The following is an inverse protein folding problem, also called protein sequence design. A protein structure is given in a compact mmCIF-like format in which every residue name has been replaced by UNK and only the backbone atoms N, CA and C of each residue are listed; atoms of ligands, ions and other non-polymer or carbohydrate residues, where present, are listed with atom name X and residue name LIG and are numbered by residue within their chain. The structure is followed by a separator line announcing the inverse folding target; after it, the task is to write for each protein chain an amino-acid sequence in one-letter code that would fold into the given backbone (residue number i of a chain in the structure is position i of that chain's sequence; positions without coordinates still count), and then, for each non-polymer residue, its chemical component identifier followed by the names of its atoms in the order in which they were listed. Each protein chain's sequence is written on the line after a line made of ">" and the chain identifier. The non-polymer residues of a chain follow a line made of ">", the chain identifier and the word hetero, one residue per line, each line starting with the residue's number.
data_IF_854269042445
#
_entry.id   IF_854269042445
#
_cell.length_a   1.000
_cell.length_b   1.000
_cell.length_c   1.000
_cell.angle_alpha   90.00
_cell.angle_beta   90.00
_cell.angle_gamma   90.00
#
_symmetry.space_group_name_H-M   'P 1'
#
loop_
_entity.id
_entity.type
_entity.pdbx_description
1 polymer ?
#
# COMPACT_ATOMS: atom_id res chain seq x y z
N UNK A 1 -61.91 -49.72 29.18
CA UNK A 1 -61.83 -48.74 28.14
C UNK A 1 -61.80 -47.09 28.46
N UNK A 2 -60.78 -46.77 28.37
CA UNK A 2 -60.28 -45.85 26.91
C UNK A 2 -58.90 -45.70 27.39
N UNK A 3 -57.93 -45.88 26.67
CA UNK A 3 -56.57 -45.98 27.18
C UNK A 3 -55.87 -45.77 25.13
N UNK A 4 -56.94 -44.76 24.13
CA UNK A 4 -56.37 -45.08 22.98
C UNK A 4 -56.81 -43.35 22.26
N UNK A 5 -56.92 -42.49 23.18
CA UNK A 5 -58.04 -41.12 22.98
C UNK A 5 -56.62 -40.10 22.59
N UNK A 6 -55.68 -40.43 23.56
CA UNK A 6 -54.45 -39.12 23.97
C UNK A 6 -53.56 -39.72 22.78
N UNK A 7 -53.06 -40.58 21.72
CA UNK A 7 -51.88 -40.93 20.87
C UNK A 7 -52.73 -39.77 19.81
N UNK A 8 -54.17 -40.52 19.18
CA UNK A 8 -54.95 -40.33 17.85
C UNK A 8 -54.92 -38.22 18.24
N UNK A 9 -54.85 -37.36 19.48
CA UNK A 9 -54.84 -36.23 19.56
C UNK A 9 -53.56 -35.31 19.22
N UNK A 10 -52.87 -36.08 19.96
CA UNK A 10 -51.12 -36.00 19.51
C UNK A 10 -50.97 -36.14 17.96
N UNK A 11 -51.03 -37.19 17.46
CA UNK A 11 -50.83 -37.17 16.15
C UNK A 11 -51.71 -36.34 15.28
N UNK A 12 -53.17 -35.82 15.29
CA UNK A 12 -53.17 -34.98 14.61
C UNK A 12 -53.13 -33.27 14.80
N UNK A 13 -51.95 -33.06 15.85
CA UNK A 13 -51.44 -32.16 16.66
C UNK A 13 -50.15 -31.81 15.34
N UNK A 14 -49.57 -32.89 15.72
CA UNK A 14 -48.39 -33.41 14.79
C UNK A 14 -48.60 -33.15 13.15
N UNK A 15 -49.75 -33.41 12.96
CA UNK A 15 -49.88 -33.15 11.71
C UNK A 15 -50.35 -31.97 11.42
N UNK A 16 -51.12 -31.24 11.93
CA UNK A 16 -51.30 -29.86 12.18
C UNK A 16 -50.15 -28.73 11.91
N UNK A 17 -49.24 -28.84 13.02
CA UNK A 17 -47.36 -28.65 13.26
C UNK A 17 -47.15 -28.56 11.73
N UNK A 18 -47.21 -29.85 11.34
CA UNK A 18 -46.45 -29.50 9.96
C UNK A 18 -46.83 -29.86 8.96
N UNK A 19 -47.99 -29.24 8.75
CA UNK A 19 -48.74 -28.08 8.07
C UNK A 19 -48.71 -26.97 8.26
N UNK A 20 -48.76 -26.65 9.16
CA UNK A 20 -48.08 -25.24 8.95
C UNK A 20 -46.47 -24.47 9.32
N UNK A 21 -45.60 -25.85 9.26
CA UNK A 21 -44.64 -25.72 9.35
C UNK A 21 -44.13 -25.38 8.00
N UNK A 22 -44.86 -26.41 7.07
CA UNK A 22 -45.00 -26.44 5.14
C UNK A 22 -45.18 -25.16 4.72
N UNK A 23 -46.77 -24.72 5.69
CA UNK A 23 -46.37 -23.34 5.27
C UNK A 23 -46.27 -22.14 5.47
N UNK A 24 -45.10 -21.91 6.49
CA UNK A 24 -43.90 -21.03 7.29
C UNK A 24 -42.51 -21.47 6.17
N UNK A 25 -42.63 -22.83 5.89
CA UNK A 25 -40.86 -22.78 5.34
C UNK A 25 -41.32 -22.34 3.31
N UNK A 26 -42.84 -22.55 2.78
CA UNK A 26 -42.86 -21.47 1.81
C UNK A 26 -42.90 -20.11 1.81
N UNK A 27 -42.87 -19.62 3.47
CA UNK A 27 -43.18 -18.06 3.42
C UNK A 27 -42.34 -17.01 4.02
N UNK A 28 -41.02 -17.51 4.79
CA UNK A 28 -39.89 -16.92 5.14
C UNK A 28 -38.64 -17.82 5.67
N UNK A 29 -37.41 -17.01 4.69
CA UNK A 29 -36.75 -16.33 4.97
C UNK A 29 -36.47 -15.57 3.35
N UNK A 30 -36.64 -14.39 3.12
CA UNK A 30 -35.71 -13.91 1.78
C UNK A 30 -34.88 -12.91 2.55
N UNK A 31 -33.91 -13.44 2.90
CA UNK A 31 -32.80 -12.72 2.79
C UNK A 31 -31.51 -13.06 1.85
N UNK A 32 -31.67 -13.07 0.51
CA UNK A 32 -30.42 -12.09 0.37
C UNK A 32 -31.07 -11.21 -0.74
N UNK A 33 -31.37 -10.31 -0.18
CA UNK A 33 -30.63 -9.04 -1.39
C UNK A 33 -29.72 -7.92 -0.52
N UNK A 34 -28.96 -8.44 -0.58
CA UNK A 34 -27.35 -7.57 -1.03
C UNK A 34 -27.23 -7.41 -2.56
N UNK A 35 -28.59 -6.43 -3.14
CA UNK A 35 -27.87 -5.67 -4.45
C UNK A 35 -27.01 -4.95 -3.84
N UNK A 36 -26.10 -4.98 -4.22
CA UNK A 36 -24.86 -3.78 -4.46
C UNK A 36 -24.34 -3.66 -5.82
N UNK A 37 -25.27 -3.15 -6.03
CA UNK A 37 -24.35 -1.81 -7.31
C UNK A 37 -25.39 -0.99 -7.33
N UNK A 38 -24.67 -0.09 -8.32
CA UNK A 38 -23.68 0.31 -8.27
C UNK A 38 -22.43 1.37 -8.02
N UNK A 39 -21.44 1.24 -7.54
CA UNK A 39 -20.34 2.66 -8.26
C UNK A 39 -20.03 2.68 -10.00
N UNK A 40 -20.60 3.19 -9.84
CA UNK A 40 -20.54 3.28 -11.26
C UNK A 40 -19.42 4.78 -12.31
N UNK A 41 -18.50 4.81 -11.37
CA UNK A 41 -17.67 6.03 -11.86
C UNK A 41 -15.98 5.96 -11.52
N UNK A 42 -15.32 6.63 -12.34
CA UNK A 42 -14.17 6.58 -12.56
C UNK A 42 -13.29 7.34 -11.11
N UNK A 43 -12.36 6.59 -10.27
CA UNK A 43 -12.00 7.61 -9.20
C UNK A 43 -10.86 8.29 -9.77
N UNK A 44 -10.52 9.34 -9.18
CA UNK A 44 -9.03 10.43 -9.69
C UNK A 44 -7.96 9.74 -8.51
N UNK A 45 -6.67 9.27 -9.19
CA UNK A 45 -5.67 9.26 -8.36
C UNK A 45 -5.13 10.77 -9.17
N UNK A 46 -4.13 11.50 -7.84
CA UNK A 46 -3.71 12.42 -8.44
C UNK A 46 -2.69 12.11 -8.19
N UNK A 47 -1.44 12.27 -8.90
CA UNK A 47 -0.54 11.61 -8.58
C UNK A 47 0.92 13.23 -8.92
N UNK A 48 1.49 13.17 -7.53
CA UNK A 48 2.51 14.39 -7.12
C UNK A 48 3.98 14.40 -6.75
N UNK A 49 4.62 14.83 -8.14
CA UNK A 49 5.86 14.83 -7.67
C UNK A 49 6.44 16.09 -7.25
N UNK A 50 6.24 15.92 -5.65
CA UNK A 50 7.09 17.19 -4.54
C UNK A 50 8.30 16.96 -4.50
N UNK A 51 9.29 15.79 -4.96
CA UNK A 51 10.89 15.69 -5.28
C UNK A 51 11.72 16.85 -5.86
N UNK A 52 13.17 17.43 -5.35
CA UNK A 52 13.14 18.20 -5.99
C UNK A 52 14.04 17.22 -7.17
N UNK A 53 13.93 16.31 -7.68
CA UNK A 53 13.76 15.66 -9.31
C UNK A 53 12.87 15.20 -9.68
N UNK A 54 13.07 14.66 -11.12
CA UNK A 54 11.79 14.42 -11.80
C UNK A 54 12.06 12.75 -11.00
N UNK A 55 10.39 12.35 -11.15
CA UNK A 55 10.09 10.66 -10.89
C UNK A 55 9.21 9.70 -12.43
N UNK A 56 9.42 9.07 -12.09
CA UNK A 56 8.47 8.15 -12.99
C UNK A 56 7.23 7.11 -12.72
N UNK A 57 6.66 7.71 -12.47
CA UNK A 57 5.65 6.86 -11.53
C UNK A 57 5.07 5.71 -12.59
N UNK A 58 4.67 4.61 -11.44
CA UNK A 58 4.34 3.31 -12.22
C UNK A 58 2.81 2.89 -11.46
N UNK A 59 1.89 2.62 -12.21
CA UNK A 59 0.75 1.21 -11.82
C UNK A 59 0.59 0.28 -12.15
N UNK A 60 0.37 -0.77 -11.31
CA UNK A 60 0.04 -1.99 -12.02
C UNK A 60 -1.62 -2.53 -11.52
N UNK A 61 -2.37 -2.74 -12.12
CA UNK A 61 -3.08 -3.26 -12.21
C UNK A 61 -3.32 -4.85 -11.67
N UNK A 62 -4.03 -5.01 -10.96
CA UNK A 62 -3.97 -6.31 -9.93
C UNK A 62 -5.29 -7.07 -10.69
N UNK A 63 -6.65 -6.45 -10.57
CA UNK A 63 -7.81 -6.67 -10.59
C UNK A 63 -8.88 -5.22 -10.97
N UNK A 64 -9.86 -5.32 -11.94
CA UNK A 64 -10.49 -4.57 -11.95
C UNK A 64 -9.83 -3.40 -13.20
N UNK A 65 -10.56 -2.31 -13.64
CA UNK A 65 -10.03 -1.71 -14.26
C UNK A 65 -9.40 -0.27 -13.97
N UNK A 66 -7.72 -0.65 -14.89
CA UNK A 66 -6.91 0.10 -14.89
C UNK A 66 -6.95 1.59 -15.15
N UNK A 67 -5.86 2.17 -15.08
CA UNK A 67 -5.75 3.70 -15.91
C UNK A 67 -5.11 3.44 -17.41
N UNK A 68 -5.78 4.07 -18.01
CA UNK A 68 -4.74 4.42 -19.51
C UNK A 68 -3.71 4.41 -20.14
N UNK A 69 -3.10 4.98 -19.02
CA UNK A 69 -1.26 4.78 -18.62
C UNK A 69 -0.98 3.77 -17.63
N UNK A 70 -0.12 3.20 -17.60
CA UNK A 70 0.79 2.32 -16.64
C UNK A 70 1.81 2.78 -16.20
N UNK A 71 2.39 3.43 -16.35
CA UNK A 71 3.31 4.66 -16.11
C UNK A 71 3.96 5.95 -17.40
N UNK A 72 4.68 6.70 -16.84
CA UNK A 72 4.82 8.36 -17.44
C UNK A 72 6.23 8.96 -16.75
N UNK A 73 6.36 9.86 -16.98
CA UNK A 73 7.54 10.89 -16.51
C UNK A 73 6.70 11.68 -16.10
N UNK A 74 7.58 12.27 -14.99
CA UNK A 74 6.42 13.37 -13.92
C UNK A 74 7.40 14.18 -13.53
N UNK A 75 7.61 15.43 -14.30
CA UNK A 75 8.76 16.49 -13.75
C UNK A 75 9.05 16.76 -12.28
N UNK A 76 9.75 17.31 -11.24
CA UNK A 76 9.93 18.03 -9.85
C UNK A 76 8.89 19.25 -10.26
N UNK A 77 7.98 18.90 -9.11
CA UNK A 77 6.82 20.27 -8.78
C UNK A 77 5.82 19.96 -9.73
N UNK A 78 5.50 18.61 -10.14
CA UNK A 78 4.44 18.63 -10.91
C UNK A 78 3.35 17.70 -10.75
N UNK A 79 2.46 17.55 -10.94
CA UNK A 79 0.95 15.96 -11.21
C UNK A 79 0.55 16.04 -12.23
N UNK A 80 -0.05 14.50 -12.00
CA UNK A 80 -1.18 14.11 -13.09
C UNK A 80 -1.94 13.11 -12.62
N UNK A 81 -2.74 13.25 -12.87
CA UNK A 81 -4.25 12.86 -12.59
C UNK A 81 -4.38 11.56 -13.99
N UNK A 82 -4.27 9.89 -12.70
CA UNK A 82 -5.01 8.85 -13.67
C UNK A 82 -6.16 8.40 -12.93
N UNK A 83 -7.02 7.92 -13.80
CA UNK A 83 -8.77 7.50 -13.70
C UNK A 83 -8.54 5.64 -13.66
N UNK A 84 -9.26 5.51 -12.46
CA UNK A 84 -9.63 3.86 -12.18
C UNK A 84 -10.90 3.66 -11.75
N UNK A 85 -11.28 2.31 -12.35
CA UNK A 85 -12.37 2.11 -11.70
C UNK A 85 -12.54 1.98 -10.74
N UNK A 86 -14.10 1.97 -10.13
CA UNK A 86 -14.44 1.78 -9.13
C UNK A 86 -14.05 0.51 -8.49
N UNK A 87 -13.89 -0.85 -8.98
CA UNK A 87 -13.40 -1.90 -9.34
C UNK A 87 -12.11 -2.48 -8.98
N UNK A 88 -11.50 -1.13 -9.34
CA UNK A 88 -9.82 -1.50 -9.52
C UNK A 88 -9.03 -1.59 -7.90
N UNK A 89 -8.12 -3.01 -8.01
CA UNK A 89 -6.91 -3.13 -7.40
C UNK A 89 -5.93 -3.33 -7.68
N UNK A 90 -5.18 -2.38 -6.86
CA UNK A 90 -3.69 -2.44 -7.83
C UNK A 90 -2.73 -1.35 -6.80
N UNK A 91 -1.33 -1.51 -7.24
CA UNK A 91 -0.17 -0.58 -6.63
C UNK A 91 0.30 0.38 -7.35
N UNK A 92 1.07 1.61 -7.31
CA UNK A 92 1.53 2.70 -7.46
C UNK A 92 2.69 2.64 -6.57
N UNK A 93 4.10 3.18 -7.61
CA UNK A 93 5.21 3.54 -7.19
C UNK A 93 5.91 4.48 -7.65
N UNK A 94 6.86 5.04 -7.43
CA UNK A 94 7.99 5.89 -8.22
C UNK A 94 9.19 4.84 -8.52
N UNK A 95 9.82 5.42 -10.06
CA UNK A 95 10.95 4.92 -10.03
C UNK A 95 11.98 5.95 -10.31
N UNK A 96 13.37 5.81 -9.44
CA UNK A 96 14.23 7.04 -10.12
C UNK A 96 15.13 6.76 -10.48
N UNK A 97 15.70 7.91 -11.26
CA UNK A 97 16.99 8.07 -11.94
C UNK A 97 17.05 6.85 -12.90
N UNK A 98 15.74 7.15 -13.52
CA UNK A 98 15.46 6.40 -14.96
C UNK A 98 16.35 6.59 -16.58
N UNK A 99 16.89 6.27 -17.28
CA UNK A 99 16.79 6.54 -18.50
C UNK A 99 16.33 5.30 -19.74
N UNK A 100 15.62 6.15 -20.14
CA UNK A 100 15.24 5.12 -21.88
C UNK A 100 15.20 6.40 -22.87
N UNK A 101 15.44 5.17 -24.09
CA UNK A 101 15.74 5.62 -25.06
C UNK A 101 15.25 4.90 -26.57
N UNK A 102 15.01 5.34 -27.44
CA UNK A 102 14.43 4.62 -28.66
C UNK A 102 14.86 3.47 -28.61
N UNK A 103 13.93 2.14 -28.72
CA UNK A 103 14.45 0.66 -28.77
C UNK A 103 15.18 0.61 -30.17
N UNK A 104 14.86 1.39 -31.82
CA UNK A 104 15.87 1.03 -32.92
C UNK A 104 16.47 2.48 -33.02
N UNK A 105 16.75 3.47 -32.09
CA UNK A 105 17.57 4.48 -32.55
C UNK A 105 19.07 4.57 -31.69
N UNK A 106 20.52 4.46 -32.24
CA UNK A 106 21.64 4.88 -31.69
C UNK A 106 21.62 5.76 -30.96
N UNK A 107 20.73 7.26 -31.06
CA UNK A 107 20.31 8.13 -30.35
C UNK A 107 19.58 7.99 -28.93
N UNK A 108 20.36 7.95 -27.81
CA UNK A 108 19.81 8.62 -26.66
C UNK A 108 18.51 9.61 -26.92
N UNK A 109 17.50 9.33 -26.70
CA UNK A 109 16.51 10.72 -26.80
C UNK A 109 16.49 10.94 -25.18
N UNK A 110 16.72 12.36 -25.06
CA UNK A 110 16.14 12.60 -23.88
C UNK A 110 14.71 12.59 -23.69
N UNK A 111 14.18 11.88 -22.60
CA UNK A 111 12.56 12.05 -22.57
C UNK A 111 12.07 13.62 -22.09
N UNK A 112 12.47 14.26 -21.41
CA UNK A 112 12.11 15.44 -21.51
C UNK A 112 12.14 16.13 -22.84
N UNK A 113 12.19 15.91 -23.95
CA UNK A 113 11.73 16.19 -25.01
C UNK A 113 10.83 15.99 -25.86
N UNK A 114 10.19 14.44 -24.95
CA UNK A 114 9.16 14.10 -25.50
C UNK A 114 7.81 13.96 -24.82
N UNK A 115 7.05 14.77 -24.93
CA UNK A 115 5.94 15.74 -24.34
C UNK A 115 4.45 14.08 -25.17
N UNK A 116 4.17 14.10 -23.62
CA UNK A 116 2.54 13.38 -23.46
C UNK A 116 2.71 12.35 -25.01
N UNK A 117 2.47 11.34 -25.63
CA UNK A 117 1.85 10.13 -26.01
C UNK A 117 2.83 9.02 -25.12
N UNK A 118 4.41 9.19 -25.38
CA UNK A 118 5.67 7.73 -25.54
C UNK A 118 5.40 7.12 -26.87
N UNK A 119 4.60 7.29 -27.69
CA UNK A 119 4.69 7.02 -29.35
C UNK A 119 5.31 7.97 -29.59
N UNK A 120 6.81 7.86 -30.32
CA UNK A 120 7.68 8.28 -31.37
C UNK A 120 6.61 7.99 -32.54
N UNK A 121 7.07 8.91 -33.65
CA UNK A 121 6.43 8.63 -35.28
C UNK A 121 6.89 7.09 -35.18
N UNK A 122 5.85 6.39 -35.87
CA UNK A 122 6.13 5.17 -36.24
C UNK A 122 6.00 4.05 -35.55
N UNK A 123 5.35 4.02 -34.08
CA UNK A 123 4.71 3.49 -32.92
C UNK A 123 6.05 2.59 -32.25
N UNK A 124 6.95 3.30 -32.09
CA UNK A 124 8.22 2.31 -31.44
C UNK A 124 7.93 2.65 -29.81
N UNK A 125 8.12 1.65 -29.43
CA UNK A 125 8.81 1.99 -27.84
C UNK A 125 9.41 2.36 -26.93
N UNK A 126 9.64 2.58 -26.26
CA UNK A 126 11.14 3.64 -24.83
C UNK A 126 11.11 2.32 -24.15
N UNK A 127 12.15 2.08 -24.27
CA UNK A 127 13.09 1.15 -23.42
C UNK A 127 14.40 1.63 -22.58
N UNK A 128 14.42 1.08 -21.19
CA UNK A 128 15.32 1.86 -20.77
C UNK A 128 15.36 1.37 -19.00
N UNK A 129 15.81 2.07 -18.26
CA UNK A 129 16.49 0.79 -17.20
C UNK A 129 16.11 2.13 -15.80
N UNK A 130 15.38 1.73 -14.62
CA UNK A 130 15.63 2.75 -13.52
C UNK A 130 16.33 2.11 -12.50
N UNK A 131 17.30 2.98 -11.64
CA UNK A 131 17.75 2.63 -10.79
C UNK A 131 16.94 1.93 -9.59
N UNK A 132 16.09 2.44 -9.30
CA UNK A 132 14.94 1.91 -8.64
C UNK A 132 13.21 1.67 -9.06
N UNK A 133 13.04 0.59 -8.63
CA UNK A 133 11.14 0.16 -8.96
C UNK A 133 11.44 0.05 -10.83
N UNK A 134 12.11 -0.53 -10.99
CA UNK A 134 12.09 -1.04 -12.50
C UNK A 134 11.26 -1.52 -12.93
N UNK A 135 10.63 -1.89 -14.00
CA UNK A 135 9.50 -2.81 -14.06
C UNK A 135 9.70 -3.50 -15.64
N UNK A 136 10.59 -3.95 -15.71
CA UNK A 136 11.01 -5.10 -16.93
C UNK A 136 11.83 -3.88 -17.98
N UNK A 137 11.98 -2.78 -17.82
CA UNK A 137 12.85 -2.12 -18.77
C UNK A 137 11.74 -1.40 -20.06
N UNK A 138 10.51 -0.99 -19.44
CA UNK A 138 9.68 -0.55 -20.00
C UNK A 138 9.24 1.00 -19.61
N UNK A 139 8.61 2.21 -19.86
CA UNK A 139 7.97 3.03 -19.31
C UNK A 139 6.82 2.98 -18.89
N UNK A 140 6.00 1.97 -19.91
CA UNK A 140 4.63 1.24 -19.41
C UNK A 140 4.97 -0.01 -18.85
N UNK A 141 4.27 0.01 -17.52
CA UNK A 141 4.55 -1.04 -16.44
C UNK A 141 3.78 -2.53 -16.66
N UNK A 142 3.90 -3.43 -16.95
CA UNK A 142 2.82 -4.77 -16.73
C UNK A 142 3.50 -5.45 -15.64
N UNK A 143 4.93 -5.43 -14.97
CA UNK A 143 5.15 -6.12 -13.80
C UNK A 143 5.29 -5.13 -12.74
N UNK A 144 5.46 -5.92 -11.76
CA UNK A 144 5.55 -4.37 -10.48
C UNK A 144 7.29 -4.37 -10.65
N UNK A 145 7.39 -3.34 -9.56
CA UNK A 145 8.85 -2.71 -9.59
C UNK A 145 9.76 -3.44 -9.10
N UNK A 146 11.14 -3.88 -9.41
CA UNK A 146 12.24 -4.61 -8.51
C UNK A 146 12.52 -4.23 -7.70
N UNK A 147 12.26 -4.22 -6.30
CA UNK A 147 12.62 -3.83 -4.91
C UNK A 147 14.15 -3.33 -5.02
N UNK A 148 14.67 -2.31 -4.54
CA UNK A 148 13.29 -1.96 -3.52
C UNK A 148 12.34 -1.20 -4.09
N UNK A 149 11.31 -1.03 -3.80
CA UNK A 149 9.85 -0.08 -3.91
C UNK A 149 8.90 0.44 -2.83
N UNK A 150 9.10 1.39 -2.33
CA UNK A 150 8.01 2.20 -1.34
C UNK A 150 6.59 2.03 -2.48
N UNK A 151 5.85 0.96 -2.06
CA UNK A 151 4.23 1.20 -2.98
C UNK A 151 3.21 1.75 -2.05
N UNK A 152 2.07 2.59 -2.68
CA UNK A 152 0.87 2.70 -2.80
C UNK A 152 0.02 1.41 -2.89
N UNK A 153 -0.70 0.87 -2.26
CA UNK A 153 -1.87 -0.18 -2.68
C UNK A 153 -3.04 0.19 -2.62
N UNK A 154 -4.16 -0.22 -3.08
CA UNK A 154 -5.56 -0.12 -3.33
C UNK A 154 -6.30 -1.02 -3.41
N UNK A 155 -7.47 -1.12 -2.98
CA UNK A 155 -8.69 -1.95 -3.32
C UNK A 155 -9.88 -1.11 -3.05
N UNK A 156 -10.11 -0.51 -4.14
CA UNK A 156 -11.26 0.45 -4.20
C UNK A 156 -12.48 -0.15 -3.93
N UNK A 157 -12.93 -1.51 -4.23
CA UNK A 157 -14.11 -1.97 -3.78
C UNK A 157 -13.99 -3.16 -2.69
N UNK A 158 -13.03 -2.97 -1.58
CA UNK A 158 -13.32 -4.06 0.02
C UNK A 158 -14.77 -4.39 0.32
N UNK A 159 -14.77 -5.05 1.16
CA UNK A 159 -15.88 -5.56 1.95
C UNK A 159 -16.91 -4.50 2.30
N UNK A 160 -17.57 -4.54 2.74
CA UNK A 160 -18.33 -3.74 3.49
C UNK A 160 -18.72 -1.74 2.37
N UNK A 161 -18.23 -2.38 1.01
CA UNK A 161 -17.95 -0.92 0.40
C UNK A 161 -17.02 0.23 0.49
N UNK A 162 -16.06 -0.22 1.52
CA UNK A 162 -14.92 0.24 1.92
C UNK A 162 -13.53 0.35 0.70
N UNK A 163 -13.67 1.35 0.49
CA UNK A 163 -11.77 1.86 -0.30
C UNK A 163 -10.89 1.22 1.18
N UNK A 164 -9.65 0.64 0.38
CA UNK A 164 -8.59 0.12 1.01
C UNK A 164 -7.16 0.42 0.87
N UNK A 165 -6.53 0.92 1.52
CA UNK A 165 -4.96 1.72 0.88
C UNK A 165 -3.96 1.60 1.74
N UNK A 166 -2.79 1.39 1.58
CA UNK A 166 -2.04 1.64 2.44
C UNK A 166 -0.21 2.04 1.63
N UNK A 167 0.29 1.85 2.47
CA UNK A 167 1.91 2.31 2.32
C UNK A 167 2.23 1.17 2.52
N UNK A 168 3.44 0.55 1.83
CA UNK A 168 4.05 -0.82 1.69
C UNK A 168 5.34 -0.46 1.58
N UNK A 169 5.96 -1.26 2.39
CA UNK A 169 7.64 -1.09 2.54
C UNK A 169 7.96 -3.02 2.49
N UNK A 170 7.11 -3.67 1.95
CA UNK A 170 6.98 -4.94 1.76
C UNK A 170 8.34 -5.62 0.48
N UNK A 171 8.15 -4.28 -0.48
CA UNK A 171 8.88 -4.89 -1.58
C UNK A 171 10.37 -3.31 -1.08
N UNK A 172 10.42 -3.11 -0.33
CA UNK A 172 11.79 -2.08 0.38
C UNK A 172 11.13 -0.51 0.25
N UNK A 173 12.28 0.14 0.11
CA UNK A 173 12.05 1.15 0.23
C UNK A 173 13.06 2.32 -0.71
N UNK A 174 12.23 2.91 -1.34
CA UNK A 174 13.10 3.88 -2.42
C UNK A 174 12.69 5.53 -2.60
N UNK A 175 11.23 5.71 -1.77
CA UNK A 175 11.01 7.01 -2.35
C UNK A 175 10.07 7.31 -1.10
N UNK A 176 9.76 8.24 -0.88
CA UNK A 176 9.03 8.94 0.70
C UNK A 176 7.69 9.26 0.06
N UNK A 177 6.55 9.06 0.56
CA UNK A 177 5.08 8.62 0.66
C UNK A 177 4.22 9.49 0.99
N UNK A 178 3.30 9.99 0.74
CA UNK A 178 1.91 9.91 1.23
C UNK A 178 0.73 9.69 0.43
N UNK A 179 -0.57 9.25 1.10
CA UNK A 179 -1.96 9.08 0.16
C UNK A 179 -2.69 9.64 1.13
N UNK A 180 -3.50 11.04 0.41
CA UNK A 180 -4.93 11.82 1.09
C UNK A 180 -5.84 11.09 0.33
N UNK A 181 -6.79 10.80 0.99
CA UNK A 181 -7.96 10.44 0.71
C UNK A 181 -8.68 12.00 0.50
N UNK A 182 -9.69 11.97 -0.49
CA UNK A 182 -10.34 13.15 -0.55
C UNK A 182 -11.81 12.60 -1.28
N UNK A 183 -13.29 13.41 -1.04
CA UNK A 183 -14.00 13.02 -1.28
C UNK A 183 -15.24 14.50 -1.59
N UNK A 184 -15.91 14.61 -2.51
CA UNK A 184 -16.37 15.64 -2.56
C UNK A 184 -17.98 15.60 -1.49
N UNK A 185 -18.11 14.81 -0.62
CA UNK A 185 -19.25 14.30 0.12
C UNK A 185 -19.56 15.86 1.28
N UNK A 186 -20.63 15.78 1.39
CA UNK A 186 -20.63 16.69 1.90
C UNK A 186 -20.97 16.58 3.77
N UNK A 187 -21.66 15.19 3.78
CA UNK A 187 -21.92 14.26 4.82
C UNK A 187 -21.02 13.84 5.91
N UNK A 188 -19.80 13.83 4.93
CA UNK A 188 -18.85 13.14 6.08
C UNK A 188 -17.59 13.70 6.30
N UNK A 189 -17.50 13.92 7.20
CA UNK A 189 -16.12 14.42 7.78
C UNK A 189 -15.04 14.01 7.57
N UNK A 190 -13.89 14.62 6.76
CA UNK A 190 -12.51 14.07 6.71
C UNK A 190 -11.82 13.87 7.97
N UNK A 191 -12.03 12.43 7.85
CA UNK A 191 -10.62 11.05 9.25
C UNK A 191 -9.38 11.81 8.70
N UNK A 192 -8.55 11.99 9.64
CA UNK A 192 -7.06 12.26 9.56
C UNK A 192 -6.47 10.71 9.04
N UNK A 193 -6.98 10.26 8.07
CA UNK A 193 -6.28 9.01 7.42
C UNK A 193 -5.35 8.92 6.25
N UNK A 194 -4.48 9.76 6.44
CA UNK A 194 -3.25 10.51 5.65
C UNK A 194 -2.25 9.31 6.38
N UNK A 195 -1.85 8.71 6.00
CA UNK A 195 -0.73 7.71 6.17
C UNK A 195 0.34 8.81 5.36
N UNK A 196 1.72 8.77 5.98
CA UNK A 196 2.32 9.20 5.68
C UNK A 196 3.99 8.57 6.14
N UNK A 197 5.17 8.39 5.16
CA UNK A 197 6.25 7.85 5.72
C UNK A 197 7.10 8.12 4.63
N UNK A 198 8.30 8.78 5.62
CA UNK A 198 9.51 9.83 5.65
C UNK A 198 10.53 8.83 6.39
N UNK A 199 11.10 7.87 5.46
CA UNK A 199 12.29 8.09 5.92
C UNK A 199 13.62 8.20 5.40
N UNK A 200 13.72 9.14 4.63
CA UNK A 200 14.91 9.97 4.58
C UNK A 200 15.45 10.93 5.01
N UNK A 201 16.30 11.29 5.14
CA UNK A 201 17.01 12.89 5.38
C UNK A 201 17.35 13.97 4.74
N UNK A 202 16.48 13.74 3.09
CA UNK A 202 16.59 15.08 2.01
C UNK A 202 15.84 15.62 2.35
N UNK A 203 15.00 15.86 2.69
CA UNK A 203 14.01 16.91 2.50
C UNK A 203 12.78 16.81 3.99
N UNK A 204 13.34 17.49 5.52
CA UNK A 204 12.24 18.29 6.41
C UNK A 204 13.32 18.95 6.47
N UNK A 205 12.74 20.40 6.80
CA UNK A 205 12.19 21.08 7.18
C UNK A 205 10.89 20.49 8.40
N UNK A 206 10.58 20.89 9.73
CA UNK A 206 9.47 19.82 10.13
C UNK A 206 8.09 20.93 9.41
N UNK A 207 6.92 20.09 8.77
CA UNK A 207 5.53 20.32 8.55
C UNK A 207 5.44 21.28 9.74
N UNK A 208 5.58 23.00 8.99
CA UNK A 208 5.00 23.94 9.57
C UNK A 208 3.28 24.36 9.59
N UNK A 209 2.91 23.63 10.81
CA UNK A 209 1.37 23.83 10.97
C UNK A 209 0.89 22.46 10.05
N UNK A 210 -0.43 22.17 11.06
CA UNK A 210 -1.36 21.16 11.27
C UNK A 210 -1.48 19.61 10.46
N UNK A 211 -0.40 19.12 10.80
CA UNK A 211 -1.31 17.92 11.28
C UNK A 211 -1.30 17.06 12.92
N UNK A 212 -2.28 17.17 13.37
CA UNK A 212 -2.24 16.75 14.95
C UNK A 212 -2.06 15.53 15.32
N UNK A 213 -1.69 14.87 14.56
CA UNK A 213 -1.62 13.28 14.68
C UNK A 213 -0.35 12.79 14.67
N UNK A 214 0.65 12.33 15.72
CA UNK A 214 1.91 11.76 16.52
C UNK A 214 2.56 11.52 15.14
N UNK A 215 3.56 12.19 15.36
CA UNK A 215 5.53 11.85 14.97
C UNK A 215 5.46 10.44 15.19
N UNK A 216 5.82 9.69 13.92
CA UNK A 216 6.39 8.05 14.18
C UNK A 216 7.47 7.30 14.37
N UNK A 217 8.38 8.74 14.45
CA UNK A 217 9.86 8.77 15.07
C UNK A 217 9.82 8.50 16.61
N UNK A 218 9.84 7.09 17.09
CA UNK A 218 10.50 6.69 18.75
C UNK A 218 11.60 7.29 18.89
N UNK A 219 11.99 7.71 20.34
CA UNK A 219 13.00 8.45 21.15
C UNK A 219 14.47 7.94 20.39
N UNK A 220 14.02 6.79 19.48
CA UNK A 220 15.47 5.58 19.56
C UNK A 220 16.03 6.40 17.64
N UNK A 221 15.47 7.27 17.55
CA UNK A 221 15.81 7.63 16.45
C UNK A 221 15.30 9.28 16.20
N UNK A 222 16.14 10.31 15.45
CA UNK A 222 16.24 11.48 15.40
C UNK A 222 16.14 11.79 13.86
N UNK A 223 15.79 13.40 13.81
CA UNK A 223 16.00 13.82 12.16
C UNK A 223 17.73 13.29 11.92
N UNK A 224 18.79 13.53 13.15
CA UNK A 224 20.01 13.53 12.55
C UNK A 224 20.68 12.02 12.46
N UNK A 225 19.61 10.90 12.87
CA UNK A 225 20.31 9.55 12.86
C UNK A 225 19.15 8.85 12.10
N UNK A 226 17.87 9.50 11.89
CA UNK A 226 17.07 8.63 10.90
C UNK A 226 17.49 7.39 9.96
N UNK A 227 18.59 8.17 8.94
CA UNK A 227 19.03 7.57 7.74
C UNK A 227 19.99 5.89 8.70
N UNK A 228 19.89 6.20 10.01
CA UNK A 228 20.77 5.06 10.07
C UNK A 228 19.21 3.76 10.37
N UNK A 229 17.94 4.07 10.15
CA UNK A 229 17.09 2.83 10.74
C UNK A 229 17.46 1.58 9.18
N UNK A 230 17.84 1.97 8.50
CA UNK A 230 18.00 0.51 7.38
C UNK A 230 19.15 -0.29 7.59
N UNK A 231 18.85 -1.31 7.77
CA UNK A 231 20.15 -2.47 7.87
C UNK A 231 21.32 -2.59 7.25
N UNK A 232 22.31 -2.37 7.90
CA UNK A 232 23.55 -2.54 6.56
C UNK A 232 23.45 -3.27 5.62
N UNK A 233 23.59 -4.70 5.48
CA UNK A 233 22.97 -5.71 4.48
C UNK A 233 22.15 -5.22 3.89
N UNK A 234 20.77 -4.50 4.17
CA UNK A 234 19.88 -4.32 3.54
C UNK A 234 19.97 -2.95 2.50
N UNK A 235 21.36 -1.81 2.78
CA UNK A 235 21.67 -0.94 1.94
C UNK A 235 21.75 -0.98 0.05
N UNK A 236 20.95 -0.82 -0.56
CA UNK A 236 21.04 -1.42 -2.31
C UNK A 236 22.57 -0.89 -2.74
N UNK A 237 23.19 0.38 -1.79
CA UNK A 237 24.47 0.49 -2.03
C UNK A 237 25.30 0.91 -0.95
N UNK A 238 26.30 0.05 -0.81
CA UNK A 238 27.41 0.63 0.52
C UNK A 238 28.15 1.88 0.02
N UNK A 239 28.50 2.90 1.02
CA UNK A 239 29.03 3.91 1.15
C UNK A 239 30.43 3.91 0.49
N UNK A 240 30.90 4.58 -0.41
CA UNK A 240 31.79 4.46 -1.56
C UNK A 240 33.12 5.21 -0.79
N UNK A 241 34.33 5.19 -0.80
CA UNK A 241 35.66 5.05 -0.24
C UNK A 241 36.02 6.88 -1.22
N UNK A 242 36.34 8.17 -0.33
CA UNK A 242 36.22 9.27 -0.79
C UNK A 242 34.94 10.51 -1.74
N UNK A 243 33.74 9.56 -1.16
CA UNK A 243 32.60 10.47 -1.79
C UNK A 243 31.82 10.93 -0.79
N UNK A 244 31.70 11.67 -0.19
CA UNK A 244 30.96 12.60 1.19
C UNK A 244 30.05 12.25 0.89
N UNK A 245 28.88 11.77 1.75
CA UNK A 245 28.35 10.50 2.04
C UNK A 245 27.55 10.72 3.74
N UNK A 246 26.05 11.36 3.55
CA UNK A 246 25.64 11.50 4.38
C UNK A 246 25.31 10.16 5.91
N UNK A 247 25.42 9.16 5.86
CA UNK A 247 25.54 7.77 7.02
C UNK A 247 26.67 7.46 7.29
N UNK A 248 25.58 6.85 8.86
CA UNK A 248 26.98 6.91 9.64
C UNK A 248 27.26 5.47 9.95
N UNK A 249 28.65 4.68 10.21
CA UNK A 249 28.81 3.66 10.58
C UNK A 249 29.91 3.47 11.56
N UNK A 250 30.34 2.47 12.23
CA UNK A 250 32.01 2.54 13.33
C UNK A 250 32.61 3.00 12.44
N UNK A 251 33.24 3.44 11.46
CA UNK A 251 33.98 4.36 10.71
C UNK A 251 33.38 5.71 10.64
N UNK A 252 33.08 6.11 11.29
CA UNK A 252 32.12 7.43 11.22
C UNK A 252 33.19 8.67 11.72
N UNK A 253 34.15 8.05 12.51
CA UNK A 253 35.36 9.33 13.21
C UNK A 253 36.31 9.47 11.62
N UNK A 254 36.15 8.56 10.68
CA UNK A 254 37.29 8.31 9.53
C UNK A 254 36.48 9.62 8.70
N UNK A 255 37.00 10.99 8.48
CA UNK A 255 36.82 11.95 7.46
C UNK A 255 36.92 11.73 5.70
N UNK A 256 37.68 10.39 5.58
CA UNK A 256 37.57 9.97 4.21
C UNK A 256 36.03 9.50 3.63
N UNK A 257 35.53 8.93 4.62
CA UNK A 257 33.82 8.50 4.51
C UNK A 257 33.14 9.03 4.66
N UNK A 258 31.84 9.00 3.75
CA UNK A 258 30.24 9.24 4.45
C UNK A 258 29.27 7.74 3.68
N UNK A 259 28.27 8.25 4.28
CA UNK A 259 26.68 7.82 3.40
C UNK A 259 25.97 8.70 2.73
N UNK A 260 25.73 8.55 1.37
CA UNK A 260 24.59 9.48 0.76
C UNK A 260 23.46 8.63 0.90
N UNK A 261 21.64 9.78 0.75
CA UNK A 261 20.97 8.59 1.26
C UNK A 261 20.82 7.62 0.43
N UNK A 262 20.73 6.09 0.34
CA UNK A 262 20.65 4.75 -0.01
C UNK A 262 19.29 3.82 0.05
N UNK A 263 18.68 3.60 -1.32
CA UNK A 263 16.82 2.99 -1.09
C UNK A 263 17.74 1.17 0.00
N UNK A 264 16.53 1.16 0.39
CA UNK A 264 16.81 0.20 1.65
C UNK A 264 15.72 -0.98 1.02
N UNK A 265 16.86 -2.14 0.58
CA UNK A 265 16.24 -3.54 0.37
C UNK A 265 15.12 -3.89 1.64
N UNK A 266 14.01 -4.40 1.25
CA UNK A 266 13.05 -5.40 2.63
C UNK A 266 14.33 -6.66 2.63
N UNK A 267 13.75 -7.22 3.99
CA UNK A 267 14.61 -8.41 4.25
C UNK A 267 14.38 -9.72 3.38
N UNK A 268 13.27 -10.07 2.54
CA UNK A 268 12.59 -10.61 1.86
C UNK A 268 13.20 -10.56 0.17
N UNK A 269 13.79 -9.33 -0.03
CA UNK A 269 14.41 -9.03 -1.55
C UNK A 269 16.00 -9.09 -1.37
N UNK A 270 16.19 -8.72 -0.23
CA UNK A 270 17.51 -9.06 0.19
C UNK A 270 18.08 -10.94 0.51
N UNK A 271 17.13 -11.21 1.20
CA UNK A 271 17.85 -12.78 1.09
C UNK A 271 17.03 -13.91 0.62
N UNK A 272 16.21 -13.57 0.02
CA UNK A 272 14.82 -14.82 -0.55
C UNK A 272 14.48 -15.77 0.23
N UNK A 273 14.93 -15.82 1.19
CA UNK A 273 14.28 -16.86 2.36
C UNK A 273 12.85 -17.00 2.65
N UNK A 274 12.34 -18.15 2.93
CA UNK A 274 11.01 -18.47 3.11
C UNK A 274 10.43 -17.75 4.60
N UNK A 275 11.77 -17.55 5.67
CA UNK A 275 11.39 -16.72 6.58
C UNK A 275 10.54 -15.34 6.28
N UNK A 276 11.66 -14.23 5.71
CA UNK A 276 11.34 -13.03 5.28
C UNK A 276 10.80 -13.16 4.36
N UNK A 277 10.74 -14.08 3.71
CA UNK A 277 9.00 -13.51 2.41
C UNK A 277 8.16 -14.23 2.64
N UNK A 278 7.78 -14.66 3.79
CA UNK A 278 6.69 -15.48 4.50
C UNK A 278 6.06 -16.60 4.01
N UNK A 279 6.60 -17.14 2.88
CA UNK A 279 6.33 -18.24 2.24
C UNK A 279 6.76 -20.00 3.06
N UNK A 280 5.90 -20.79 1.97
CA UNK A 280 6.29 -22.10 2.27
C UNK A 280 6.01 -22.61 4.03
N UNK A 281 6.81 -22.73 4.69
CA UNK A 281 6.13 -22.88 6.26
C UNK A 281 5.66 -21.57 6.91
N UNK A 282 6.10 -20.64 6.10
CA UNK A 282 6.15 -19.41 6.75
C UNK A 282 4.60 -18.57 5.98
N UNK A 283 3.86 -19.57 5.75
CA UNK A 283 2.62 -18.81 4.73
C UNK A 283 1.80 -18.22 5.64
N UNK A 284 1.97 -18.00 6.94
CA UNK A 284 0.30 -17.36 7.79
C UNK A 284 1.64 -16.28 8.50
N UNK A 285 0.60 -15.74 9.35
CA UNK A 285 0.74 -14.95 10.03
C UNK A 285 1.08 -15.66 11.68
N UNK A 286 1.08 -16.73 12.16
CA UNK A 286 1.34 -17.14 13.14
C UNK A 286 2.72 -18.06 12.81
N UNK A 287 3.35 -17.86 11.57
CA UNK A 287 4.49 -18.92 11.66
C UNK A 287 5.73 -17.50 10.70
N UNK A 288 4.85 -16.19 9.74
CA UNK A 288 5.91 -15.24 9.72
C UNK A 288 5.88 -14.24 10.78
N UNK A 289 6.90 -14.49 12.01
CA UNK A 289 7.28 -13.26 12.40
C UNK A 289 8.05 -11.94 11.89
N UNK A 290 8.06 -10.78 12.85
CA UNK A 290 8.88 -9.98 12.30
C UNK A 290 10.38 -9.85 12.08
N UNK A 291 10.89 -9.23 11.09
CA UNK A 291 12.65 -9.34 11.38
C UNK A 291 13.34 -8.05 11.53
N UNK A 292 14.25 -7.99 11.41
CA UNK A 292 15.22 -6.95 12.48
C UNK A 292 14.77 -5.69 10.64
N UNK A 293 14.86 -6.00 9.97
CA UNK A 293 14.56 -4.70 8.75
C UNK A 293 13.01 -4.24 9.15
N UNK A 294 12.01 -5.40 8.91
CA UNK A 294 10.66 -4.56 9.29
C UNK A 294 10.41 -3.99 10.58
N UNK A 295 10.81 -4.30 11.60
CA UNK A 295 10.66 -3.76 13.16
C UNK A 295 11.24 -2.57 13.25
N UNK A 296 12.23 -2.52 12.15
CA UNK A 296 13.18 -1.04 12.14
C UNK A 296 12.18 0.30 11.76
N UNK A 297 11.78 -0.30 10.39
CA UNK A 297 10.63 0.26 9.24
C UNK A 297 9.74 0.78 9.76
N UNK A 298 9.01 -0.33 10.90
CA UNK A 298 7.99 0.41 11.66
C UNK A 298 8.28 1.59 12.60
N UNK A 299 9.61 1.67 12.97
CA UNK A 299 10.01 2.84 14.07
C UNK A 299 9.97 3.90 13.49
N UNK A 300 10.07 3.85 12.01
CA UNK A 300 10.63 4.98 11.17
C UNK A 300 9.21 5.28 10.80
N UNK A 301 8.18 4.64 10.15
CA UNK A 301 6.55 4.67 9.53
C UNK A 301 6.28 3.71 9.77
N UNK A 302 5.54 4.07 10.86
CA UNK A 302 5.01 3.40 11.79
C UNK A 302 3.05 3.07 11.38
N UNK A 303 2.72 4.11 10.17
CA UNK A 303 1.38 3.75 9.47
C UNK A 303 1.79 2.67 8.32
N UNK A 304 2.70 2.34 7.80
CA UNK A 304 3.16 1.43 6.74
C UNK A 304 3.11 0.02 7.09
N UNK A 305 3.44 -0.62 5.88
CA UNK A 305 3.55 -2.10 5.91
C UNK A 305 4.99 -2.82 6.09
N UNK A 306 5.15 -3.23 7.20
CA UNK A 306 6.57 -3.40 7.17
C UNK A 306 7.67 -4.70 6.55
N UNK A 307 6.03 -6.09 6.58
CA UNK A 307 6.72 -7.36 6.13
C UNK A 307 5.49 -7.89 5.16
N UNK A 308 5.03 -8.93 5.17
CA UNK A 308 3.87 -9.65 4.34
C UNK A 308 2.60 -9.95 5.47
N UNK A 309 2.96 -10.10 6.68
CA UNK A 309 1.64 -10.59 7.58
C UNK A 309 2.05 -9.68 8.75
N UNK A 310 2.32 -8.01 8.47
CA UNK A 310 2.44 -6.96 9.22
C UNK A 310 1.00 -6.77 9.88
N UNK A 311 0.94 -5.73 10.95
CA UNK A 311 -0.21 -5.35 11.91
C UNK A 311 -1.26 -4.73 10.96
N UNK A 312 -2.63 -4.80 11.67
CA UNK A 312 -3.68 -4.83 10.88
C UNK A 312 -3.36 -2.96 11.42
N UNK A 313 -2.86 -2.07 11.53
CA UNK A 313 -2.90 -0.92 12.21
C UNK A 313 -1.53 -0.29 10.93
N UNK A 314 -1.47 -1.06 9.40
CA UNK A 314 -1.27 -0.76 8.34
C UNK A 314 -2.06 -0.26 7.24
N UNK A 315 -3.56 -0.37 7.35
CA UNK A 315 -3.79 -0.70 6.01
C UNK A 315 -5.13 1.03 6.92
N UNK A 316 -5.48 1.24 6.58
CA UNK A 316 -6.64 2.23 6.07
C UNK A 316 -7.87 1.98 5.46
N UNK A 317 -9.01 2.77 5.83
CA UNK A 317 -10.09 2.78 5.45
C UNK A 317 -10.60 3.85 5.54
N UNK A 318 -11.61 3.53 4.11
CA UNK A 318 -11.94 5.02 3.91
C UNK A 318 -13.84 4.09 3.21
N UNK A 319 -14.50 5.37 3.62
CA UNK A 319 -16.19 4.84 2.97
C UNK A 319 -16.19 5.14 1.09
N UNK A 320 -16.31 4.12 0.71
CA UNK A 320 -16.03 4.57 -0.89
C UNK A 320 -17.40 5.14 -1.18
N UNK A 321 -17.24 6.33 -1.66
CA UNK A 321 -18.49 7.74 -2.11
C UNK A 321 -18.48 8.06 -3.68
N UNK A 322 -18.98 8.42 -3.84
CA UNK A 322 -19.12 9.22 -5.45
C UNK A 322 -18.21 10.39 -5.02
N UNK A 323 -17.68 10.63 -5.57
CA UNK A 323 -16.25 11.38 -6.02
C UNK A 323 -15.03 11.58 -5.20
N UNK A 324 -15.26 10.09 -4.62
CA UNK A 324 -13.91 10.00 -3.75
C UNK A 324 -12.99 9.66 -5.07
N UNK A 325 -11.52 10.08 -4.29
CA UNK A 325 -10.46 9.99 -5.05
C UNK A 325 -9.39 10.07 -3.75
N UNK A 326 -7.94 9.97 -4.50
CA UNK A 326 -7.19 9.75 -3.53
C UNK A 326 -5.37 10.62 -4.41
N UNK A 327 -4.96 11.28 -3.46
CA UNK A 327 -3.73 12.11 -3.36
C UNK A 327 -2.31 11.10 -3.50
N UNK A 328 -1.54 10.76 -4.00
CA UNK A 328 -0.16 10.14 -3.89
C UNK A 328 0.74 11.10 -4.09
N UNK A 329 1.55 11.10 -3.36
CA UNK A 329 2.86 12.51 -3.02
C UNK A 329 3.82 11.86 -2.69
N UNK A 330 5.14 11.41 -3.65
CA UNK A 330 6.59 11.62 -4.07
C UNK A 330 7.02 12.62 -2.37
N UNK A 331 7.92 12.18 -1.82
CA UNK A 331 8.75 13.31 -1.50
C UNK A 331 8.22 14.42 -0.69
N UNK A 332 6.49 14.17 0.38
CA UNK A 332 6.13 14.69 1.07
C UNK A 332 6.80 15.84 1.78
N UNK A 333 7.70 15.45 2.70
CA UNK A 333 8.57 16.04 3.75
C UNK A 333 8.20 15.90 4.81
N UNK A 334 8.82 16.47 5.64
CA UNK A 334 8.15 16.03 7.33
C UNK A 334 8.57 15.21 7.93
N UNK A 335 7.60 13.95 8.74
CA UNK A 335 8.03 13.19 9.13
C UNK A 335 6.59 11.97 8.96
N UNK A 336 6.68 10.56 9.32
CA UNK A 336 6.07 9.52 9.07
C UNK A 336 4.85 9.84 10.12
N UNK A 337 4.21 9.19 10.04
CA UNK A 337 2.73 9.16 11.16
C UNK A 337 2.29 7.90 11.52
N UNK A 338 1.55 8.07 12.69
CA UNK A 338 1.73 6.49 13.35
C UNK A 338 -0.05 6.88 13.92
N UNK A 339 -1.13 6.86 12.61
CA UNK A 339 -2.48 7.17 13.35
C UNK A 339 -3.22 6.40 13.95
N UNK A 340 -3.20 4.87 13.29
CA UNK A 340 -3.91 4.29 13.63
C UNK A 340 -3.86 3.31 14.95
N UNK A 341 -2.42 3.18 15.43
CA UNK A 341 -1.83 3.13 16.59
C UNK A 341 -1.99 4.06 17.77
N UNK A 342 -2.00 5.08 17.25
CA UNK A 342 -2.13 6.60 18.44
C UNK A 342 -3.95 6.65 18.30
N UNK A 343 -4.95 6.00 17.64
CA UNK A 343 -6.20 6.26 17.71
C UNK A 343 -6.81 5.37 18.63
N UNK A 344 -6.31 3.88 18.04
CA UNK A 344 -6.13 2.55 19.19
C UNK A 344 -5.92 2.25 20.52
N UNK A 345 -4.75 2.99 21.02
CA UNK A 345 -3.79 2.77 21.58
C UNK A 345 -4.16 3.71 22.89
N UNK A 346 -4.87 4.79 22.48
CA UNK A 346 -5.46 6.15 23.42
C UNK A 346 -6.65 5.30 24.10
N UNK A 347 -6.98 4.03 23.46
CA UNK A 347 -8.99 3.80 24.10
C UNK A 347 -8.51 2.00 24.80
N UNK A 348 -8.37 2.19 25.75
CA UNK A 348 -7.99 0.81 26.52
C UNK A 348 -9.23 0.25 26.52
N UNK A 349 -10.19 -0.80 25.46
CA UNK A 349 -11.34 -1.96 25.43
C UNK A 349 -10.79 -2.41 24.84
N UNK A 350 -10.48 -3.81 25.47
CA UNK A 350 -10.04 -5.45 25.08
C UNK A 350 -11.01 -6.07 24.07
N UNK A 351 -12.37 -5.39 23.80
CA UNK A 351 -13.41 -6.19 22.86
C UNK A 351 -13.22 -5.71 21.31
N UNK A 352 -12.25 -4.59 20.87
CA UNK A 352 -12.30 -4.04 19.69
C UNK A 352 -11.09 -4.92 18.93
N UNK A 353 -10.49 -5.36 19.69
CA UNK A 353 -8.96 -6.36 19.41
C UNK A 353 -9.52 -7.80 18.66
N UNK A 354 -10.30 -7.99 19.40
CA UNK A 354 -11.07 -9.18 18.91
C UNK A 354 -11.77 -9.17 17.43
N UNK A 355 -12.47 -8.36 17.50
CA UNK A 355 -13.38 -8.45 15.81
C UNK A 355 -12.68 -7.70 14.93
N UNK A 356 -11.74 -7.14 14.86
CA UNK A 356 -10.65 -6.55 14.33
C UNK A 356 -9.69 -8.07 13.85
N UNK A 357 -9.03 -8.75 14.99
CA UNK A 357 -8.56 -10.54 14.56
C UNK A 357 -9.35 -11.11 13.54
N UNK A 358 -10.95 -11.63 14.21
CA UNK A 358 -11.44 -12.23 13.36
C UNK A 358 -12.24 -11.93 12.32
N UNK A 359 -11.88 -10.85 11.89
CA UNK A 359 -12.04 -10.39 10.35
C UNK A 359 -10.78 -10.51 9.60
N UNK A 360 -9.92 -10.27 10.13
CA UNK A 360 -8.68 -10.34 9.40
C UNK A 360 -8.02 -11.79 8.79
N UNK A 361 -8.39 -13.04 9.59
CA UNK A 361 -7.80 -14.36 9.29
C UNK A 361 -9.15 -14.18 7.60
N UNK A 362 -9.82 -13.80 6.88
CA UNK A 362 -10.54 -13.99 5.83
C UNK A 362 -9.70 -13.04 4.85
N UNK A 363 -9.14 -11.55 4.74
CA UNK A 363 -8.49 -10.76 4.45
C UNK A 363 -6.98 -11.24 4.20
N UNK A 364 -6.27 -11.61 4.82
CA UNK A 364 -4.82 -12.24 5.02
C UNK A 364 -4.99 -13.63 3.92
N UNK A 365 -6.08 -14.45 3.89
CA UNK A 365 -6.05 -14.87 2.57
C UNK A 365 -6.58 -14.23 1.21
N UNK A 366 -6.72 -13.17 1.26
CA UNK A 366 -7.56 -13.01 -0.16
C UNK A 366 -5.86 -11.88 -0.04
N UNK A 367 -5.33 -11.32 0.61
CA UNK A 367 -4.03 -9.84 0.04
C UNK A 367 -2.84 -11.26 0.02
N UNK A 368 -2.82 -12.65 0.66
CA UNK A 368 -1.46 -13.31 0.86
C UNK A 368 -1.67 -14.13 -0.95
N UNK A 369 -3.07 -14.36 -1.54
CA UNK A 369 -3.28 -15.08 -2.76
C UNK A 369 -2.45 -14.09 -3.60
N UNK A 370 -2.29 -12.49 -3.28
CA UNK A 370 -1.60 -11.74 -4.19
C UNK A 370 -0.20 -11.64 -4.17
N UNK A 371 0.58 -12.08 -3.33
CA UNK A 371 1.82 -12.64 -2.72
C UNK A 371 1.76 -13.98 -3.64
N UNK A 372 1.33 -14.77 -3.49
CA UNK A 372 1.98 -16.08 -4.20
C UNK A 372 1.68 -16.22 -5.97
N UNK A 373 1.54 -14.78 -6.38
CA UNK A 373 1.41 -14.86 -7.78
C UNK A 373 2.87 -14.26 -8.35
N UNK A 374 4.07 -14.36 -7.74
CA UNK A 374 5.55 -14.69 -8.23
C UNK A 374 6.18 -15.81 -8.08
#
# INVERSE_FOLDING_TARGET
>A
MAAKSTTLTTLLRLFYVCSLVQYAVSQRPTTPDIRIPPISDNRTISIVNNCSFPVYPAVLTTNGTGPYTTGFYLPSKQSRNVWVGWDWSGRLWARTNCSFYLANSTTSVKIRDVVDNFTIPDGQKLAGNCLTGDCGSAIECQLSGLAPTTLAEFTMTGWMQQTFYDISLVDGYDLDMKITPFHDSPEKPRVNNTPICVASTTLSSPLAGTDLYQNSLNESFSFNNIHRWCPRQNLLFTSQKGKQSVFPYPDDDDPTIGGGWTPCLSACAYTQSEWDCCTGKHDKAETCGPNLYSKRAKQVCGDAYSYAYDDYLSTFAVPSVKGEGFEVMFCPGGVSTNILKTLLGSGSSSGLQDLGRGLWVSFAVALGLLVSGW
#
